data_IF_142500809823
#
_entry.id   IF_142500809823
#
_cell.length_a   1.000
_cell.length_b   1.000
_cell.length_c   1.000
_cell.angle_alpha   90.00
_cell.angle_beta   90.00
_cell.angle_gamma   90.00
#
_symmetry.space_group_name_H-M   'P 1'
#
loop_
_entity.id
_entity.type
_entity.pdbx_description
1 polymer ?
#
# COMPACT_ATOMS: atom_id res chain seq x y z
N UNK A 1 9.69 6.82 -7.70
CA UNK A 1 9.85 8.27 -6.02
C UNK A 1 10.81 8.65 -5.58
N UNK A 2 11.85 9.02 -7.01
CA UNK A 2 13.26 9.62 -6.65
C UNK A 2 13.14 10.70 -6.07
N UNK A 3 11.92 12.10 -5.84
CA UNK A 3 11.80 13.21 -5.63
C UNK A 3 11.34 12.91 -4.06
N UNK A 4 10.51 11.96 -4.07
CA UNK A 4 10.03 11.59 -2.44
C UNK A 4 11.84 10.91 -1.85
N UNK A 5 12.59 10.58 -2.31
CA UNK A 5 13.81 10.17 -1.98
C UNK A 5 14.66 11.30 -1.16
N UNK A 6 14.80 12.05 -2.31
CA UNK A 6 15.08 13.19 -1.96
C UNK A 6 14.81 14.29 -0.89
N UNK A 7 13.69 14.49 -0.91
CA UNK A 7 12.56 15.19 0.32
C UNK A 7 13.54 14.47 1.49
N UNK A 8 12.94 14.01 2.14
CA UNK A 8 13.48 12.68 2.93
C UNK A 8 14.77 12.61 3.50
N UNK A 9 15.69 13.03 2.36
CA UNK A 9 17.35 12.97 2.70
C UNK A 9 17.30 14.38 3.34
N UNK A 10 16.65 15.43 1.97
CA UNK A 10 17.10 17.17 3.01
C UNK A 10 16.51 17.30 3.64
N UNK A 11 15.14 17.02 4.40
CA UNK A 11 14.48 16.95 5.98
C UNK A 11 14.98 15.79 7.22
N UNK A 12 15.60 15.27 6.55
CA UNK A 12 16.16 14.19 7.57
C UNK A 12 17.75 15.10 8.17
N UNK A 13 18.35 15.98 7.18
CA UNK A 13 19.27 16.76 7.76
C UNK A 13 19.02 17.97 9.57
N UNK A 14 17.69 18.17 9.18
CA UNK A 14 16.87 19.12 10.60
C UNK A 14 16.31 17.90 11.48
N UNK A 15 15.87 16.98 10.91
CA UNK A 15 14.80 16.00 11.54
C UNK A 15 15.11 14.75 11.46
N UNK A 16 15.86 13.99 11.96
CA UNK A 16 16.44 12.53 11.87
C UNK A 16 15.23 11.49 11.73
N UNK A 17 14.47 11.99 12.78
CA UNK A 17 13.36 11.17 12.66
C UNK A 17 12.55 10.97 11.69
N UNK A 18 12.49 11.91 10.80
CA UNK A 18 11.20 12.13 9.96
C UNK A 18 11.32 10.57 9.01
N UNK A 19 9.96 10.32 8.07
CA UNK A 19 9.96 9.30 7.73
C UNK A 19 8.89 8.91 6.87
N UNK A 20 8.95 8.43 5.30
CA UNK A 20 7.59 8.41 4.66
C UNK A 20 6.51 7.16 4.79
N UNK A 21 5.53 7.19 4.67
CA UNK A 21 4.50 6.36 4.61
C UNK A 21 4.48 6.46 3.00
N UNK A 22 4.41 4.60 2.70
CA UNK A 22 4.37 4.09 1.56
C UNK A 22 2.93 3.45 1.32
N UNK A 23 2.07 3.38 0.26
CA UNK A 23 0.40 3.20 0.27
C UNK A 23 0.19 2.41 -1.02
N UNK A 24 0.33 0.89 -1.28
CA UNK A 24 -0.80 0.33 -2.03
C UNK A 24 -1.40 1.05 -3.01
N UNK A 25 -2.27 1.68 -2.64
CA UNK A 25 -3.40 2.32 -3.43
C UNK A 25 -2.76 3.45 -4.41
N UNK A 26 -1.73 4.13 -3.85
CA UNK A 26 -1.30 5.54 -4.10
C UNK A 26 -0.33 5.04 -5.57
N UNK A 27 0.13 3.95 -5.25
CA UNK A 27 1.30 3.38 -6.67
C UNK A 27 0.59 3.09 -7.95
N UNK A 28 -0.85 2.37 -7.96
CA UNK A 28 -1.47 2.72 -9.42
C UNK A 28 -1.92 4.30 -9.93
N UNK A 29 -2.17 5.17 -8.96
CA UNK A 29 -2.43 6.30 -9.01
C UNK A 29 -1.45 7.30 -9.63
N UNK A 30 0.10 7.35 -9.27
CA UNK A 30 0.93 7.74 -9.32
C UNK A 30 1.20 6.99 -10.81
N UNK A 31 0.57 6.12 -11.25
CA UNK A 31 1.31 5.48 -12.55
C UNK A 31 2.91 4.70 -12.42
N UNK A 32 3.16 4.07 -11.44
CA UNK A 32 4.17 3.45 -10.78
C UNK A 32 4.28 2.06 -10.88
N UNK A 33 5.39 1.27 -11.06
CA UNK A 33 5.34 -0.19 -10.14
C UNK A 33 5.58 0.05 -8.87
N UNK A 34 5.63 -0.80 -8.07
CA UNK A 34 6.14 -1.52 -6.75
C UNK A 34 7.75 -1.22 -6.52
N UNK A 35 8.26 -1.34 -7.50
CA UNK A 35 9.60 -0.94 -6.99
C UNK A 35 10.45 0.12 -7.40
N UNK A 36 9.58 0.94 -8.45
CA UNK A 36 9.79 2.21 -8.73
C UNK A 36 9.15 3.37 -7.73
N UNK A 37 8.38 2.40 -7.26
CA UNK A 37 7.63 3.42 -6.19
C UNK A 37 8.42 3.22 -4.53
N UNK A 38 8.74 1.40 -4.30
CA UNK A 38 9.38 1.62 -2.76
C UNK A 38 10.51 1.71 -3.04
N UNK A 39 11.52 1.15 -3.75
CA UNK A 39 12.93 0.74 -3.63
C UNK A 39 13.60 2.25 -3.63
N UNK A 40 12.87 3.10 -4.27
CA UNK A 40 14.01 4.48 -3.74
C UNK A 40 13.89 4.95 -2.45
N UNK A 41 12.66 4.84 -2.04
CA UNK A 41 12.65 5.44 -0.59
C UNK A 41 13.13 4.37 0.26
N UNK A 42 13.33 3.22 -0.07
CA UNK A 42 13.51 1.88 0.86
C UNK A 42 13.86 2.38 2.77
N UNK A 43 15.09 3.61 2.83
CA UNK A 43 15.52 3.81 3.98
C UNK A 43 14.96 4.96 4.90
N UNK A 44 13.76 5.24 4.23
CA UNK A 44 12.89 6.06 4.90
C UNK A 44 11.79 5.97 5.55
N UNK A 45 10.97 4.64 5.05
CA UNK A 45 9.25 4.14 5.23
C UNK A 45 9.81 3.84 7.01
N UNK A 46 8.56 4.18 7.32
CA UNK A 46 8.45 4.01 8.69
C UNK A 46 6.65 3.75 9.06
N UNK A 47 5.75 4.08 7.53
CA UNK A 47 4.67 3.09 7.66
C UNK A 47 4.54 2.54 6.32
N UNK A 48 3.58 1.60 6.17
CA UNK A 48 3.43 0.88 4.79
C UNK A 48 1.31 0.78 5.12
N UNK A 49 0.79 0.97 4.01
CA UNK A 49 -0.58 1.16 3.94
C UNK A 49 -1.18 0.39 3.08
N UNK A 50 -2.49 -0.40 3.26
CA UNK A 50 -2.88 -1.79 2.11
C UNK A 50 -3.97 -0.76 1.90
N UNK A 51 -3.99 -0.70 0.80
CA UNK A 51 -5.23 0.11 0.05
C UNK A 51 -5.56 -0.58 -1.25
N UNK A 52 -6.87 0.31 -1.76
CA UNK A 52 -7.33 0.25 -3.54
C UNK A 52 -7.91 1.68 -3.82
N UNK A 53 -7.67 1.69 -5.09
CA UNK A 53 -8.07 2.53 -5.84
C UNK A 53 -8.27 2.09 -7.35
N UNK A 54 -9.21 3.15 -7.96
CA UNK A 54 -9.53 3.04 -9.33
C UNK A 54 -9.17 3.99 -10.42
N UNK A 55 -8.22 3.92 -11.21
CA UNK A 55 -7.69 4.68 -12.04
C UNK A 55 -7.31 4.49 -13.41
N UNK A 56 -8.16 2.90 -13.85
CA UNK A 56 -7.78 3.02 -15.26
C UNK A 56 -9.13 3.77 -16.24
N UNK A 57 -10.21 4.23 -15.51
CA UNK A 57 -11.10 5.33 -16.87
C UNK A 57 -11.95 6.05 -15.62
N UNK A 58 -11.70 7.59 -15.81
CA UNK A 58 -12.57 8.53 -14.85
C UNK A 58 -13.45 8.53 -14.48
N UNK A 59 -14.61 7.43 -15.79
CA UNK A 59 -16.25 7.31 -15.83
C UNK A 59 -16.53 6.11 -14.38
N UNK A 60 -15.45 5.23 -14.47
CA UNK A 60 -15.80 4.57 -13.29
C UNK A 60 -16.47 4.68 -12.01
N UNK A 61 -17.49 4.21 -11.12
CA UNK A 61 -17.03 4.07 -10.58
C UNK A 61 -16.09 4.48 -9.00
N UNK A 62 -16.20 4.99 -7.96
CA UNK A 62 -15.21 4.93 -6.77
C UNK A 62 -13.47 5.71 -7.74
N UNK A 63 -13.64 5.93 -9.04
CA UNK A 63 -12.15 6.67 -9.58
C UNK A 63 -11.86 7.49 -8.78
N UNK A 64 -9.99 7.38 -8.76
CA UNK A 64 -9.15 8.17 -7.62
C UNK A 64 -8.99 7.35 -6.76
N UNK A 65 -8.82 8.31 -5.68
CA UNK A 65 -8.27 8.10 -4.07
C UNK A 65 -9.25 7.91 -3.32
N UNK A 66 -10.24 7.06 -3.16
CA UNK A 66 -11.11 7.00 -2.81
C UNK A 66 -10.96 5.48 -2.02
N UNK A 67 -10.51 4.49 -2.54
CA UNK A 67 -9.93 3.72 -1.07
C UNK A 67 -11.11 2.20 -0.83
N UNK A 68 -11.70 2.34 -2.03
CA UNK A 68 -12.76 0.89 -1.93
C UNK A 68 -11.94 0.11 -1.46
N UNK A 69 -13.35 -1.35 -1.00
CA UNK A 69 -12.60 -2.49 -0.54
C UNK A 69 -11.56 -3.25 -1.46
N UNK A 70 -10.77 -4.40 -1.36
CA UNK A 70 -10.33 -5.33 -1.83
C UNK A 70 -11.14 -5.89 -3.16
N UNK A 71 -10.49 -5.68 -4.33
CA UNK A 71 -11.58 -6.88 -5.20
C UNK A 71 -12.63 -5.88 -5.55
N UNK A 72 -12.37 -4.48 -5.67
CA UNK A 72 -13.61 -3.54 -6.13
C UNK A 72 -13.79 -3.73 -7.47
N UNK A 73 -15.33 -3.43 -8.42
CA UNK A 73 -14.97 -3.81 -9.60
C UNK A 73 -14.51 -2.29 -9.92
N UNK A 74 -13.47 -2.62 -11.28
CA UNK A 74 -12.56 -1.26 -11.86
C UNK A 74 -11.41 -1.08 -11.04
N UNK A 75 -11.23 -2.11 -9.81
CA UNK A 75 -10.05 -1.80 -8.59
C UNK A 75 -8.67 -2.08 -8.89
N UNK A 76 -7.98 -1.55 -8.54
CA UNK A 76 -6.42 -1.94 -8.86
C UNK A 76 -5.66 -2.91 -8.42
N UNK A 77 -6.31 -3.32 -7.15
CA UNK A 77 -5.80 -4.13 -5.74
C UNK A 77 -6.95 -4.90 -5.22
N UNK A 78 -6.41 -6.25 -5.64
CA UNK A 78 -6.80 -7.36 -4.64
C UNK A 78 -5.93 -8.12 -4.08
N UNK A 79 -5.73 -9.96 -3.87
CA UNK A 79 -4.87 -10.22 -3.64
C UNK A 79 -3.32 -10.57 -4.22
N UNK A 80 -3.77 -10.89 -5.22
CA UNK A 80 -2.62 -10.72 -5.88
C UNK A 80 -0.94 -9.84 -5.63
N UNK A 81 -1.94 -8.19 -6.13
CA UNK A 81 -1.33 -7.00 -5.91
C UNK A 81 -0.82 -7.03 -4.58
N UNK A 82 -1.70 -7.11 -3.53
CA UNK A 82 -1.25 -7.09 -1.88
C UNK A 82 -0.22 -8.22 -1.99
N UNK A 83 -0.12 -9.56 -2.13
CA UNK A 83 0.51 -10.16 -1.98
C UNK A 83 2.03 -9.61 -2.49
N UNK A 84 2.41 -9.33 -3.92
CA UNK A 84 3.84 -8.81 -4.66
C UNK A 84 4.08 -7.89 -3.39
N UNK A 85 3.08 -6.90 -3.16
CA UNK A 85 3.72 -5.52 -2.09
C UNK A 85 4.19 -6.64 -1.05
N UNK A 86 3.33 -7.18 -0.19
CA UNK A 86 3.75 -7.44 0.98
C UNK A 86 5.18 -8.37 1.21
N UNK A 87 5.38 -9.13 -0.18
CA UNK A 87 6.60 -10.01 -0.26
C UNK A 87 7.76 -8.51 -0.85
N UNK A 88 7.52 -7.40 -1.29
CA UNK A 88 8.95 -6.64 -1.70
C UNK A 88 8.83 -6.28 -0.28
N UNK A 89 8.14 -5.95 0.85
CA UNK A 89 8.11 -5.09 1.55
C UNK A 89 8.88 -6.05 2.69
N UNK A 90 8.89 -7.45 2.45
CA UNK A 90 9.69 -8.59 3.19
C UNK A 90 11.25 -8.48 2.38
N UNK A 91 11.06 -8.39 1.10
CA UNK A 91 12.46 -8.26 0.84
C UNK A 91 13.88 -7.24 0.84
N UNK A 92 12.80 -6.22 1.23
CA UNK A 92 13.74 -4.78 1.21
C UNK A 92 13.77 -5.09 2.66
N UNK A 93 13.44 -6.04 3.74
CA UNK A 93 13.60 -5.84 5.25
C UNK A 93 12.60 -5.30 6.00
N UNK A 94 11.66 -4.64 5.39
CA UNK A 94 10.49 -3.37 6.11
C UNK A 94 9.99 -4.15 7.15
N UNK A 95 9.14 -5.57 6.77
CA UNK A 95 8.77 -6.41 7.32
C UNK A 95 9.92 -7.52 8.06
N UNK A 96 10.20 -7.47 8.62
CA UNK A 96 10.92 -8.29 9.80
C UNK A 96 10.19 -8.85 11.23
N UNK A 97 10.85 -10.37 12.17
CA UNK A 97 10.25 -10.54 13.19
C UNK A 97 11.00 -9.38 13.76
N UNK A 98 12.26 -8.60 13.65
CA UNK A 98 13.03 -8.17 15.38
C UNK A 98 12.18 -6.55 15.39
N UNK A 99 12.00 -5.66 14.41
CA UNK A 99 11.50 -4.67 14.53
C UNK A 99 9.92 -4.79 13.64
N UNK A 100 9.13 -4.90 14.45
CA UNK A 100 7.46 -5.15 13.93
C UNK A 100 7.25 -3.46 13.61
N UNK A 101 7.29 -3.32 12.11
CA UNK A 101 6.85 -2.32 11.57
C UNK A 101 5.27 -1.75 11.61
N UNK A 102 4.53 -0.67 11.41
CA UNK A 102 3.16 -0.35 11.27
C UNK A 102 2.88 -1.12 9.89
N UNK A 103 1.98 -1.47 9.71
CA UNK A 103 1.51 -1.68 8.63
C UNK A 103 -0.32 -1.49 8.78
N UNK A 104 -0.99 -0.92 7.89
CA UNK A 104 -2.19 -0.90 8.24
C UNK A 104 -3.13 -0.89 7.06
N UNK A 105 -4.51 -1.32 7.11
CA UNK A 105 -5.33 -0.51 5.96
C UNK A 105 -5.60 0.46 5.70
N UNK A 106 -6.01 0.90 4.86
CA UNK A 106 -6.47 2.41 4.01
C UNK A 106 -7.67 1.95 3.41
N UNK A 107 -9.09 1.76 4.35
CA UNK A 107 -10.25 1.06 2.70
C UNK A 107 -11.12 1.72 3.83
N UNK A 108 -12.52 2.44 3.08
CA UNK A 108 -13.42 2.55 3.24
C UNK A 108 -14.62 2.40 2.55
N UNK A 109 -15.97 2.16 3.20
CA UNK A 109 -17.13 1.63 2.29
C UNK A 109 -17.14 2.50 1.28
N UNK A 110 -17.86 2.00 -0.13
CA UNK A 110 -18.13 2.48 -1.16
C UNK A 110 -19.84 2.40 -1.12
N UNK A 111 -20.61 3.50 -1.57
CA UNK A 111 -22.36 3.58 -1.59
C UNK A 111 -22.82 3.38 -0.02
N UNK A 112 -23.84 2.54 0.09
CA UNK A 112 -24.27 1.50 1.06
C UNK A 112 -23.90 0.38 1.60
N UNK A 113 -21.95 -0.03 1.55
CA UNK A 113 -21.60 -1.07 1.43
C UNK A 113 -21.37 -1.04 3.31
N UNK A 114 -21.72 -2.22 3.90
CA UNK A 114 -21.91 -2.55 5.61
C UNK A 114 -20.24 -2.51 5.64
N UNK A 115 -19.33 -1.19 6.57
CA UNK A 115 -18.43 -1.55 6.88
C UNK A 115 -17.66 -2.29 7.72
N UNK A 116 -18.48 -3.34 8.43
CA UNK A 116 -18.13 -4.52 9.34
C UNK A 116 -18.20 -5.25 7.91
N UNK A 117 -18.46 -5.07 7.12
CA UNK A 117 -17.84 -6.25 5.79
C UNK A 117 -17.11 -5.47 5.17
N UNK A 118 -16.86 -4.63 4.66
CA UNK A 118 -15.63 -4.18 4.19
C UNK A 118 -14.43 -4.51 4.90
N UNK A 119 -14.12 -4.19 6.50
CA UNK A 119 -12.92 -4.75 7.34
C UNK A 119 -12.64 -6.12 7.18
N UNK A 120 -14.00 -6.72 7.33
CA UNK A 120 -13.80 -8.45 7.01
C UNK A 120 -13.26 -8.67 5.52
N UNK A 121 -13.73 -7.84 4.29
CA UNK A 121 -13.17 -8.18 3.13
C UNK A 121 -11.69 -7.96 3.31
N UNK A 122 -11.13 -6.33 3.63
CA UNK A 122 -9.49 -6.44 3.91
C UNK A 122 -8.44 -7.18 4.81
N UNK A 123 -9.25 -7.60 6.11
CA UNK A 123 -8.69 -8.81 6.70
C UNK A 123 -8.51 -10.27 5.84
N UNK A 124 -10.00 -10.53 5.14
CA UNK A 124 -9.85 -11.94 4.36
C UNK A 124 -8.44 -11.69 3.01
N UNK A 125 -8.07 -10.44 2.92
CA UNK A 125 -7.65 -10.08 1.55
C UNK A 125 -6.12 -10.50 1.99
N UNK A 126 -5.76 -9.81 3.33
CA UNK A 126 -4.73 -9.98 3.71
C UNK A 126 -4.41 -11.78 3.93
N UNK A 127 -5.11 -12.01 4.45
CA UNK A 127 -5.00 -13.68 4.46
C UNK A 127 -4.52 -14.38 3.42
N UNK A 128 -4.88 -14.05 2.63
CA UNK A 128 -4.79 -14.63 1.27
C UNK A 128 -3.86 -14.25 0.82
N UNK A 129 -3.63 -13.00 0.69
CA UNK A 129 -2.34 -12.30 0.07
C UNK A 129 -0.91 -13.30 0.75
N UNK A 130 -1.18 -13.17 2.01
CA UNK A 130 0.23 -13.95 2.97
C UNK A 130 0.53 -15.16 2.92
N UNK A 131 -1.16 -15.93 2.42
CA UNK A 131 -0.41 -17.21 2.34
C UNK A 131 0.27 -17.45 0.57
N UNK A 132 0.17 -16.47 -0.29
CA UNK A 132 1.44 -16.40 -1.53
C UNK A 132 2.63 -15.97 -1.10
N UNK A 133 3.06 -15.53 -0.43
CA UNK A 133 4.14 -14.68 0.08
C UNK A 133 5.17 -16.11 0.33
N UNK A 134 6.26 -15.71 0.09
CA UNK A 134 7.24 -16.57 0.37
C UNK A 134 8.57 -16.16 1.11
N UNK A 135 8.55 -16.54 2.80
CA UNK A 135 9.34 -16.43 3.23
C UNK A 135 10.84 -17.15 3.10
N UNK A 136 11.74 -16.85 2.98
CA UNK A 136 13.12 -17.47 3.00
C UNK A 136 13.59 -17.17 4.19
#
# INVERSE_FOLDING_TARGET
AELAARYAKEVRKEYPEFGLLVDLSHIPLLHETLEESILPVKEYITHAHMGNCVVKDPSLPGYGDVHPRFGFPGGENDVDELAAYLQLLLDIGFLNPEKRPIVSFEVKPFGDEDPDLVVANAKRTLLLAWDRVVVR
#
